data_IF_703399884020
#
_entry.id   IF_703399884020
#
_cell.length_a   1.000
_cell.length_b   1.000
_cell.length_c   1.000
_cell.angle_alpha   90.00
_cell.angle_beta   90.00
_cell.angle_gamma   90.00
#
_symmetry.space_group_name_H-M   'P 1'
#
loop_
_entity.id
_entity.type
_entity.pdbx_description
1 polymer ?
#
# COMPACT_ATOMS: atom_id res chain seq x y z
N UNK A 1 -8.64 -6.89 -4.66
CA UNK A 1 -8.60 -5.79 -3.77
C UNK A 1 -9.14 -6.59 -2.37
N UNK A 2 -9.50 -5.79 -1.39
CA UNK A 2 -9.85 -5.82 0.22
C UNK A 2 -11.63 -5.97 0.27
N UNK A 3 -12.05 -6.64 1.24
CA UNK A 3 -13.10 -6.63 1.38
C UNK A 3 -13.47 -5.62 2.38
N UNK A 4 -14.75 -4.75 2.46
CA UNK A 4 -14.64 -3.76 3.24
C UNK A 4 -14.65 -4.18 4.53
N UNK A 5 -15.29 -5.26 5.29
CA UNK A 5 -15.07 -5.61 6.25
C UNK A 5 -13.47 -5.97 7.00
N UNK A 6 -12.87 -6.03 6.68
CA UNK A 6 -11.40 -6.30 6.69
C UNK A 6 -10.58 -4.62 7.16
N UNK A 7 -11.18 -3.85 6.04
CA UNK A 7 -10.48 -2.37 5.66
C UNK A 7 -11.34 -1.58 6.82
N UNK A 8 -12.37 -1.93 7.35
CA UNK A 8 -13.28 -1.24 8.77
C UNK A 8 -12.22 -1.32 9.89
N UNK A 9 -12.03 -3.00 9.68
CA UNK A 9 -11.29 -3.56 11.24
C UNK A 9 -9.57 -2.84 11.47
N UNK A 10 -9.07 -2.30 10.32
CA UNK A 10 -8.04 -1.59 10.60
C UNK A 10 -7.44 -0.54 11.40
N UNK A 11 -6.69 -0.65 11.98
CA UNK A 11 -6.70 0.88 12.71
C UNK A 11 -5.96 2.18 12.10
N UNK A 12 -5.27 1.44 10.90
CA UNK A 12 -4.59 2.90 9.91
C UNK A 12 -4.70 2.16 8.60
N UNK A 13 -5.21 3.11 7.60
CA UNK A 13 -5.22 3.35 5.80
C UNK A 13 -3.64 3.59 5.74
N UNK A 14 -2.83 2.87 5.00
CA UNK A 14 -1.72 3.92 4.24
C UNK A 14 -2.32 4.38 2.84
N UNK A 15 -1.74 5.36 2.84
CA UNK A 15 -1.80 6.24 1.45
C UNK A 15 -1.28 5.51 0.38
N UNK A 16 -2.20 5.40 -1.00
CA UNK A 16 -1.81 4.69 -2.32
C UNK A 16 -0.30 4.92 -2.66
N UNK A 17 0.35 3.91 -2.80
CA UNK A 17 1.48 4.26 -3.57
C UNK A 17 1.55 4.87 -5.18
N UNK A 18 1.42 5.97 -5.19
CA UNK A 18 1.83 6.84 -6.28
C UNK A 18 3.09 7.03 -6.99
N UNK A 19 2.64 6.32 -8.45
CA UNK A 19 4.15 6.38 -9.45
C UNK A 19 3.73 7.96 -10.21
N UNK A 20 4.81 8.21 -11.31
CA UNK A 20 4.80 9.15 -12.14
C UNK A 20 3.82 9.04 -13.48
N UNK A 21 2.80 8.21 -13.16
CA UNK A 21 1.32 8.25 -13.84
C UNK A 21 0.25 7.74 -13.17
N UNK A 22 -0.94 8.02 -13.63
CA UNK A 22 -2.34 7.49 -12.84
C UNK A 22 -2.66 5.88 -12.55
N UNK A 23 -1.94 5.22 -12.94
CA UNK A 23 -1.66 3.68 -13.00
C UNK A 23 -0.71 3.15 -12.37
N UNK A 24 -1.89 2.74 -10.88
CA UNK A 24 -0.69 2.08 -9.85
C UNK A 24 -1.18 0.73 -9.67
N UNK A 25 -1.68 0.62 -10.24
CA UNK A 25 -2.13 -1.49 -10.06
C UNK A 25 -1.06 -2.31 -9.73
N UNK A 26 -0.15 -2.37 -9.20
CA UNK A 26 1.14 -3.22 -8.83
C UNK A 26 0.70 -4.89 -8.24
N UNK A 27 1.70 -5.61 -8.65
CA UNK A 27 1.70 -6.79 -7.96
C UNK A 27 1.56 -6.68 -6.31
N UNK A 28 0.72 -7.32 -5.59
CA UNK A 28 0.42 -7.78 -4.46
C UNK A 28 1.82 -7.35 -3.61
N UNK A 29 2.81 -8.61 -4.60
CA UNK A 29 4.35 -9.02 -4.06
C UNK A 29 5.01 -7.24 -4.00
N UNK A 30 4.78 -6.65 -5.13
CA UNK A 30 5.80 -5.51 -5.22
C UNK A 30 4.87 -4.01 -4.15
N UNK A 31 3.80 -4.07 -3.93
CA UNK A 31 3.05 -3.30 -3.44
C UNK A 31 3.27 -3.43 -2.00
N UNK A 32 3.58 -4.85 -1.53
CA UNK A 32 4.43 -5.03 -0.01
C UNK A 32 5.59 -4.56 -0.21
N UNK A 33 6.39 -5.26 -1.16
CA UNK A 33 7.75 -4.28 -0.89
C UNK A 33 8.19 -3.06 -0.47
N UNK A 34 7.09 -2.21 -1.29
CA UNK A 34 7.71 -0.94 -1.38
C UNK A 34 7.04 -0.38 0.11
N UNK A 35 5.71 -0.74 0.46
CA UNK A 35 5.48 -0.39 2.00
C UNK A 35 6.90 -0.54 2.97
N UNK A 36 6.93 -1.99 2.89
CA UNK A 36 8.55 -2.34 4.00
C UNK A 36 9.44 -1.87 3.77
N UNK A 37 9.84 -1.56 2.24
CA UNK A 37 11.37 0.00 2.34
C UNK A 37 10.78 0.77 2.61
N UNK A 38 9.42 1.75 2.91
CA UNK A 38 9.34 2.86 3.09
C UNK A 38 9.12 2.35 4.59
N UNK A 39 8.69 1.87 5.16
CA UNK A 39 8.49 2.09 7.25
C UNK A 39 10.20 1.46 7.18
N UNK A 40 11.02 0.76 7.20
CA UNK A 40 12.03 0.42 7.35
C UNK A 40 13.20 1.34 6.91
N UNK A 41 13.16 1.78 5.45
CA UNK A 41 14.32 3.01 5.26
C UNK A 41 13.75 4.43 5.49
N UNK A 42 12.71 4.79 6.49
CA UNK A 42 12.27 6.24 6.55
C UNK A 42 13.16 6.64 7.26
N UNK A 43 13.68 7.75 6.58
CA UNK A 43 14.43 8.85 6.79
C UNK A 43 14.08 10.04 6.64
#
# INVERSE_FOLDING_TARGET
>A
GLAKELIDSCDFILDPIAGNTEYNHLSVRSAASIYLDRIINDK
#
